data_IF_862619624877
#
_entry.id   IF_862619624877
#
_cell.length_a   1.000
_cell.length_b   1.000
_cell.length_c   1.000
_cell.angle_alpha   90.00
_cell.angle_beta   90.00
_cell.angle_gamma   90.00
#
_symmetry.space_group_name_H-M   'P 1'
#
loop_
_entity.id
_entity.type
_entity.pdbx_description
1 polymer ?
#
# COMPACT_ATOMS: atom_id res chain seq x y z
N UNK A 1 39.95 -15.39 1.66
CA UNK A 1 39.49 -14.16 1.51
C UNK A 1 39.05 -12.97 2.06
N UNK A 2 38.71 -12.31 2.94
CA UNK A 2 38.27 -11.28 4.08
C UNK A 2 37.45 -10.70 2.89
N UNK A 3 36.17 -11.32 3.10
CA UNK A 3 34.89 -10.17 2.94
C UNK A 3 35.29 -9.35 3.82
N UNK A 4 34.88 -7.86 3.20
CA UNK A 4 35.35 -6.64 3.90
C UNK A 4 33.76 -6.08 3.74
N UNK A 5 32.58 -6.08 4.92
CA UNK A 5 31.63 -6.04 5.21
C UNK A 5 31.97 -4.12 5.56
N UNK A 6 31.53 -3.54 3.93
CA UNK A 6 31.22 -2.18 4.66
C UNK A 6 29.91 -1.76 5.06
N UNK A 7 29.87 -1.83 6.26
CA UNK A 7 28.85 -1.27 7.06
C UNK A 7 28.41 0.12 6.24
N UNK A 8 27.15 0.05 5.62
CA UNK A 8 26.14 1.70 5.34
C UNK A 8 26.08 2.43 6.73
N UNK A 9 26.81 3.92 6.30
CA UNK A 9 26.98 4.26 7.14
C UNK A 9 25.46 5.02 7.17
N UNK A 10 25.01 4.72 8.72
CA UNK A 10 23.55 5.45 8.74
C UNK A 10 23.34 7.04 9.05
N UNK A 11 22.86 7.04 7.51
CA UNK A 11 22.61 8.68 7.38
C UNK A 11 21.58 8.99 8.31
N UNK A 12 21.68 10.15 9.42
CA UNK A 12 20.69 10.48 10.33
C UNK A 12 19.54 10.98 9.67
N UNK A 13 18.57 10.50 9.58
CA UNK A 13 17.37 10.55 8.83
C UNK A 13 16.15 11.88 9.92
N UNK A 14 16.60 12.71 9.37
CA UNK A 14 15.86 13.60 10.05
C UNK A 14 14.37 13.49 10.26
N UNK A 15 13.54 13.04 10.98
CA UNK A 15 12.05 12.72 10.92
C UNK A 15 11.39 14.20 11.13
N UNK A 16 10.55 14.81 10.68
CA UNK A 16 9.74 15.94 10.95
C UNK A 16 8.62 15.48 11.54
N UNK A 17 8.22 16.51 13.41
CA UNK A 17 7.34 16.16 14.07
C UNK A 17 5.85 16.14 12.76
N UNK A 18 5.03 15.06 13.57
CA UNK A 18 3.77 15.20 12.40
C UNK A 18 2.84 16.46 12.78
N UNK A 19 2.72 17.01 11.46
CA UNK A 19 1.95 17.89 11.61
C UNK A 19 0.72 18.22 10.23
N UNK A 20 -0.17 18.98 10.39
CA UNK A 20 -1.07 19.27 8.87
C UNK A 20 -0.26 19.57 7.59
N UNK A 21 0.47 20.46 8.25
CA UNK A 21 1.49 20.45 6.88
C UNK A 21 2.61 19.30 6.37
N UNK A 22 3.21 18.69 7.00
CA UNK A 22 3.81 17.48 6.60
C UNK A 22 2.50 16.38 5.53
N UNK A 23 1.53 16.32 6.41
CA UNK A 23 0.39 16.17 6.00
C UNK A 23 -0.03 16.26 4.35
N UNK A 24 0.20 17.71 4.18
CA UNK A 24 -0.15 18.26 3.18
C UNK A 24 0.78 17.47 2.19
N UNK A 25 2.24 17.74 2.23
CA UNK A 25 3.19 17.73 2.07
C UNK A 25 3.13 16.46 1.14
N UNK A 26 3.08 14.97 2.16
CA UNK A 26 2.98 13.74 1.25
C UNK A 26 1.63 13.97 0.61
N UNK A 27 0.44 14.33 0.57
CA UNK A 27 -0.63 14.31 -0.18
C UNK A 27 -0.46 14.96 -1.26
N UNK A 28 0.37 16.05 -1.79
CA UNK A 28 0.85 16.48 -2.59
C UNK A 28 1.65 15.40 -3.57
N UNK A 29 2.69 15.02 -2.57
CA UNK A 29 3.50 14.01 -3.35
C UNK A 29 2.73 12.71 -3.89
N UNK A 30 2.20 12.06 -3.22
CA UNK A 30 1.25 10.99 -3.65
C UNK A 30 0.43 11.52 -5.00
N UNK A 31 -0.24 12.73 -4.65
CA UNK A 31 -1.08 12.79 -5.94
C UNK A 31 -0.10 13.05 -7.41
N UNK A 32 1.05 13.48 -7.37
CA UNK A 32 2.43 13.07 -8.45
C UNK A 32 2.35 11.32 -8.96
N UNK A 33 2.09 10.39 -8.08
CA UNK A 33 2.33 9.12 -7.90
C UNK A 33 1.58 8.67 -9.29
N UNK A 34 1.32 8.58 -10.44
CA UNK A 34 0.69 7.99 -11.41
C UNK A 34 0.41 6.80 -10.95
N UNK A 35 1.62 5.58 -10.82
CA UNK A 35 0.88 4.34 -10.86
C UNK A 35 0.41 4.10 -9.72
N UNK A 36 0.14 4.66 -8.79
CA UNK A 36 -0.70 4.45 -7.92
C UNK A 36 -1.82 5.04 -7.55
N UNK A 37 -2.12 6.47 -8.48
CA UNK A 37 -3.71 6.58 -9.11
C UNK A 37 -4.30 5.67 -9.50
N UNK A 38 -3.72 5.54 -10.79
CA UNK A 38 -4.11 4.26 -11.42
C UNK A 38 -4.37 2.97 -11.14
N UNK A 39 -3.66 2.14 -9.37
CA UNK A 39 -3.87 1.45 -8.64
C UNK A 39 -5.46 2.01 -7.97
N UNK A 40 -5.28 2.62 -7.08
CA UNK A 40 -6.31 3.20 -6.90
C UNK A 40 -7.89 3.37 -7.04
N UNK A 41 -8.07 4.02 -8.46
CA UNK A 41 -9.13 4.00 -9.03
C UNK A 41 -9.57 2.41 -9.85
N UNK A 42 -8.42 1.50 -10.09
CA UNK A 42 -8.96 0.25 -10.48
C UNK A 42 -9.54 -0.81 -9.17
N UNK A 43 -8.80 -0.12 -7.88
CA UNK A 43 -9.26 -0.43 -6.52
C UNK A 43 -10.70 -0.32 -6.10
N UNK A 44 -11.07 1.35 -6.51
CA UNK A 44 -12.59 1.97 -6.17
C UNK A 44 -13.29 1.62 -7.01
N UNK A 45 -12.79 0.83 -8.39
CA UNK A 45 -13.89 0.53 -9.20
C UNK A 45 -14.34 -1.12 -8.70
N UNK A 46 -13.21 -2.10 -8.47
CA UNK A 46 -13.55 -3.37 -7.80
C UNK A 46 -14.53 -3.28 -6.31
N UNK A 47 -13.94 -2.27 -5.88
CA UNK A 47 -14.89 -2.35 -4.34
C UNK A 47 -16.23 -2.27 -4.64
N UNK A 48 -16.50 -0.48 -4.91
CA UNK A 48 -17.25 0.31 -4.68
C UNK A 48 -18.31 0.49 -6.32
N UNK A 49 -18.04 -0.25 -6.87
CA UNK A 49 -18.47 -0.53 -8.66
C UNK A 49 -19.02 -2.05 -8.83
N UNK A 50 -17.87 -2.59 -9.04
CA UNK A 50 -17.87 -3.97 -9.65
C UNK A 50 -18.58 -5.12 -8.16
N UNK A 51 -17.85 -5.20 -7.01
CA UNK A 51 -18.13 -6.04 -6.03
C UNK A 51 -18.32 -5.20 -4.61
N UNK A 52 -19.37 -4.60 -4.71
CA UNK A 52 -19.40 -3.41 -3.44
C UNK A 52 -19.92 -4.36 -1.95
N UNK A 53 -20.52 -5.62 -2.35
CA UNK A 53 -21.05 -6.47 -0.96
C UNK A 53 -19.39 -7.17 -0.75
N UNK A 54 -19.77 -8.04 0.25
CA UNK A 54 -18.47 -8.64 0.97
C UNK A 54 -19.30 -10.36 1.28
N UNK A 55 -20.46 -10.51 0.46
CA UNK A 55 -21.81 -11.64 1.10
C UNK A 55 -20.94 -12.90 0.64
N UNK A 56 -19.90 -13.04 -0.48
CA UNK A 56 -19.17 -14.09 -0.59
C UNK A 56 -17.54 -13.93 -0.53
N UNK A 57 -17.17 -15.52 0.05
CA UNK A 57 -15.39 -15.77 -0.20
C UNK A 57 -14.85 -14.91 -1.08
N UNK A 58 -15.29 -15.36 -2.07
CA UNK A 58 -14.65 -15.25 -3.69
C UNK A 58 -14.49 -13.90 -3.91
N UNK A 59 -15.60 -13.02 -3.08
CA UNK A 59 -15.43 -11.28 -3.45
C UNK A 59 -14.16 -10.91 -2.38
N UNK A 60 -13.97 -11.30 -1.41
CA UNK A 60 -12.97 -10.77 -0.43
C UNK A 60 -11.82 -11.24 -0.65
N UNK A 61 -11.58 -12.67 -1.44
CA UNK A 61 -10.68 -12.99 -1.95
C UNK A 61 -10.36 -12.36 -3.23
N UNK A 62 -10.73 -11.99 -3.90
CA UNK A 62 -10.24 -11.01 -4.96
C UNK A 62 -10.19 -9.76 -4.94
N UNK A 63 -10.73 -9.11 -3.59
CA UNK A 63 -10.35 -7.86 -3.32
C UNK A 63 -9.14 -8.15 -2.83
N UNK A 64 -8.66 -9.01 -2.13
CA UNK A 64 -7.48 -8.94 -1.17
C UNK A 64 -6.34 -9.21 -2.08
N UNK A 65 -5.98 -10.20 -2.82
CA UNK A 65 -5.43 -10.36 -3.88
C UNK A 65 -4.98 -9.17 -4.80
N UNK A 66 -5.91 -8.17 -5.25
CA UNK A 66 -6.02 -7.08 -5.91
C UNK A 66 -5.20 -6.50 -4.81
N UNK A 67 -5.59 -5.69 -3.22
CA UNK A 67 -5.04 -5.04 -2.58
C UNK A 67 -3.42 -5.54 -2.14
N UNK A 68 -3.25 -6.64 -2.60
CA UNK A 68 -1.34 -7.14 -1.76
C UNK A 68 -0.93 -7.25 -3.10
N UNK A 69 -1.47 -7.37 -4.63
CA UNK A 69 -0.78 -7.25 -5.83
C UNK A 69 -0.20 -5.89 -5.52
N UNK A 70 -1.38 -4.70 -5.61
CA UNK A 70 -1.29 -2.94 -6.03
C UNK A 70 0.10 -2.49 -4.79
N UNK A 71 -0.33 -3.10 -3.23
CA UNK A 71 0.19 -2.12 -2.26
C UNK A 71 1.29 -2.95 -1.25
N UNK A 72 1.60 -4.47 -1.81
CA UNK A 72 2.40 -5.69 -1.24
C UNK A 72 1.40 -5.59 0.34
N UNK A 73 0.56 -5.65 0.91
CA UNK A 73 -0.01 -5.21 2.06
C UNK A 73 0.03 -6.32 2.98
N UNK A 74 0.33 -7.85 2.01
CA UNK A 74 0.72 -8.57 2.64
C UNK A 74 -0.32 -9.27 3.93
N UNK A 75 -1.08 -9.12 3.43
CA UNK A 75 -2.95 -9.92 4.30
C UNK A 75 -2.89 -11.61 3.45
N UNK A 76 -2.09 -12.40 4.37
CA UNK A 76 -1.98 -13.31 4.58
C UNK A 76 -3.77 -14.26 5.18
N UNK A 77 -3.98 -15.44 5.10
CA UNK A 77 -4.76 -16.08 5.42
C UNK A 77 -6.25 -15.70 5.73
N UNK A 78 -6.59 -14.77 4.85
CA UNK A 78 -7.86 -14.07 4.50
C UNK A 78 -9.35 -15.30 4.72
N UNK A 79 -9.35 -16.60 4.34
CA UNK A 79 -10.20 -17.49 4.54
C UNK A 79 -10.44 -17.89 5.99
N UNK A 80 -9.43 -17.96 6.91
CA UNK A 80 -9.79 -17.86 8.39
C UNK A 80 -10.77 -16.55 9.17
N UNK A 81 -10.63 -15.82 8.57
CA UNK A 81 -11.19 -14.33 9.09
C UNK A 81 -12.59 -13.61 8.40
N UNK A 82 -12.91 -14.43 7.43
CA UNK A 82 -13.34 -13.69 6.40
C UNK A 82 -15.15 -14.27 6.92
#
# INVERSE_FOLDING_TARGET
>A
MQINYNRRQKSDIVISKPSAIEVGKYLKTWKNLKNYQLQEDALNKLFFELLPSNEEISVILLKVATLNDFYSTNIFSVYPVA
#
